data_IF_863637577889
#
_entry.id   IF_863637577889
#
_cell.length_a   1.000
_cell.length_b   1.000
_cell.length_c   1.000
_cell.angle_alpha   90.00
_cell.angle_beta   90.00
_cell.angle_gamma   90.00
#
_symmetry.space_group_name_H-M   'P 1'
#
loop_
_entity.id
_entity.type
_entity.pdbx_description
1 polymer ?
#
# COMPACT_ATOMS: atom_id res chain seq x y z
N UNK A 1 8.15 12.99 -5.72
CA UNK A 1 8.28 11.77 -4.99
C UNK A 1 8.61 11.41 -5.98
N UNK A 2 9.59 10.19 -5.34
CA UNK A 2 10.44 9.20 -6.26
C UNK A 2 9.53 7.56 -5.97
N UNK A 3 9.91 6.44 -6.68
CA UNK A 3 9.26 5.24 -6.71
C UNK A 3 9.37 4.51 -4.81
N UNK A 4 10.83 4.85 -4.82
CA UNK A 4 10.98 4.62 -3.20
C UNK A 4 9.81 5.63 -2.22
N UNK A 5 9.75 6.93 -2.00
CA UNK A 5 8.80 7.59 -0.94
C UNK A 5 7.44 7.24 -1.70
N UNK A 6 7.04 6.72 -2.72
CA UNK A 6 5.77 6.25 -3.13
C UNK A 6 5.65 5.02 -2.63
N UNK A 7 6.50 3.57 -2.69
CA UNK A 7 6.01 2.67 -2.26
C UNK A 7 5.91 2.30 -0.82
N UNK A 8 7.09 3.80 0.11
CA UNK A 8 6.69 3.95 1.39
C UNK A 8 5.46 4.25 1.81
N UNK A 9 5.02 5.25 1.29
CA UNK A 9 3.80 5.92 1.57
C UNK A 9 2.76 4.88 1.16
N UNK A 10 2.69 4.24 0.26
CA UNK A 10 1.51 3.19 0.40
C UNK A 10 1.71 2.33 1.74
N UNK A 11 3.00 2.02 1.81
CA UNK A 11 3.09 0.79 3.13
C UNK A 11 2.46 1.48 4.35
N UNK A 12 2.48 3.00 4.94
CA UNK A 12 2.68 3.61 5.73
C UNK A 12 0.73 3.67 5.86
N UNK A 13 0.16 3.65 4.61
CA UNK A 13 -1.31 3.82 4.70
C UNK A 13 -2.11 2.45 4.68
N UNK A 14 -1.30 1.54 4.47
CA UNK A 14 -1.48 -0.10 4.83
C UNK A 14 -1.41 -0.30 6.63
N UNK A 15 0.03 -0.07 7.00
CA UNK A 15 0.10 -0.08 8.07
C UNK A 15 -0.83 0.54 9.24
N UNK A 16 -1.23 2.11 8.49
CA UNK A 16 -2.36 2.94 8.98
C UNK A 16 -3.63 2.07 9.49
N UNK A 17 -4.13 1.18 8.60
CA UNK A 17 -5.63 1.04 8.41
C UNK A 17 -5.92 -0.09 9.77
N UNK A 18 -6.87 0.71 10.46
CA UNK A 18 -7.66 -0.21 11.66
C UNK A 18 -8.64 -1.06 11.61
N UNK A 19 -9.07 -2.61 11.94
CA UNK A 19 -10.25 -2.96 12.31
C UNK A 19 -11.29 -1.83 12.79
N UNK A 20 -12.49 -2.44 13.10
CA UNK A 20 -13.83 -1.51 13.92
C UNK A 20 -13.14 -2.05 15.55
N UNK A 21 -12.47 -2.28 15.70
CA UNK A 21 -12.21 -2.44 17.25
C UNK A 21 -10.92 -1.40 17.60
N UNK A 22 -10.11 0.03 16.82
CA UNK A 22 -9.23 0.59 16.33
C UNK A 22 -8.10 -0.57 16.40
N UNK A 23 -7.65 -2.05 16.38
CA UNK A 23 -6.52 -2.46 16.34
C UNK A 23 -6.00 -2.44 14.83
N UNK A 24 -4.63 -2.62 14.51
CA UNK A 24 -3.77 -2.19 13.70
C UNK A 24 -4.95 -3.91 12.26
N UNK A 25 -5.27 -3.18 10.97
CA UNK A 25 -5.82 -4.80 10.52
C UNK A 25 -5.37 -5.88 9.28
N UNK A 26 -3.55 -5.17 9.48
CA UNK A 26 -2.46 -6.01 8.54
C UNK A 26 -1.11 -5.87 9.41
N UNK A 27 -0.94 -7.21 9.42
CA UNK A 27 0.85 -6.80 10.18
C UNK A 27 1.78 -6.47 8.98
N UNK A 28 2.82 -5.70 9.79
CA UNK A 28 4.30 -5.45 8.48
C UNK A 28 4.60 -6.30 7.76
N UNK A 29 4.92 -7.69 8.01
CA UNK A 29 5.39 -8.39 7.15
C UNK A 29 4.32 -8.85 5.99
N UNK A 30 2.99 -8.93 6.51
CA UNK A 30 1.83 -9.51 5.53
C UNK A 30 1.57 -7.95 4.35
N UNK A 31 1.75 -6.76 5.08
CA UNK A 31 2.00 -5.34 4.77
C UNK A 31 2.81 -5.24 3.40
N UNK A 32 4.21 -5.89 3.48
CA UNK A 32 5.33 -5.84 2.99
C UNK A 32 5.45 -6.96 1.92
N UNK A 33 4.88 -8.05 2.35
CA UNK A 33 4.62 -8.93 0.95
C UNK A 33 3.69 -8.47 -0.16
N UNK A 34 2.62 -7.98 0.16
CA UNK A 34 1.46 -7.39 -0.50
C UNK A 34 1.77 -6.91 -1.45
N UNK A 35 2.70 -5.40 -0.92
CA UNK A 35 3.20 -4.47 -1.98
C UNK A 35 4.46 -4.86 -2.58
N UNK A 36 5.10 -5.79 -2.18
CA UNK A 36 6.17 -6.34 -2.90
C UNK A 36 5.66 -7.47 -4.05
N UNK A 37 4.67 -7.54 -4.63
CA UNK A 37 3.73 -8.29 -5.46
C UNK A 37 4.13 -7.14 -6.67
N UNK A 38 3.44 -5.87 -6.13
CA UNK A 38 4.07 -5.14 -7.13
C UNK A 38 5.00 -4.65 -8.01
N UNK A 39 5.71 -4.59 -9.00
CA UNK A 39 6.55 -4.18 -9.05
C UNK A 39 6.92 -3.03 -9.45
N UNK A 40 8.15 -2.29 -9.59
CA UNK A 40 8.57 -0.65 -9.42
C UNK A 40 7.62 -0.22 -10.73
N UNK A 41 7.94 -1.03 -11.68
CA UNK A 41 7.22 -0.34 -13.23
C UNK A 41 5.61 -0.29 -12.67
N UNK A 42 4.96 -1.21 -12.52
CA UNK A 42 3.82 -1.15 -11.93
C UNK A 42 3.41 0.06 -11.11
N UNK A 43 3.98 0.18 -10.07
CA UNK A 43 4.08 1.31 -9.07
C UNK A 43 4.04 2.60 -9.76
N UNK A 44 5.17 2.90 -10.95
CA UNK A 44 5.41 4.27 -11.82
C UNK A 44 4.08 4.62 -12.26
N UNK A 45 3.98 3.35 -13.02
CA UNK A 45 2.70 3.65 -13.73
C UNK A 45 1.47 4.28 -13.19
N UNK A 46 1.13 3.31 -11.76
CA UNK A 46 0.17 3.88 -10.86
C UNK A 46 0.33 5.13 -10.47
N UNK A 47 1.27 5.68 -10.08
CA UNK A 47 1.87 6.77 -9.39
C UNK A 47 1.45 8.01 -10.51
N UNK A 48 0.83 7.80 -11.35
CA UNK A 48 0.79 8.54 -12.82
C UNK A 48 -0.80 9.20 -12.50
N UNK A 49 -1.53 8.41 -12.16
CA UNK A 49 -3.38 8.38 -11.96
C UNK A 49 -3.82 8.15 -10.29
N UNK A 50 -3.03 7.63 -9.33
CA UNK A 50 -3.10 7.23 -8.36
C UNK A 50 -2.14 8.48 -7.13
N UNK A 51 -3.41 8.30 -5.74
CA UNK A 51 -2.26 8.33 -4.51
C UNK A 51 -2.08 6.90 -3.90
N UNK A 52 -0.91 7.48 -3.35
CA UNK A 52 -0.29 6.29 -2.29
C UNK A 52 -1.65 5.24 -1.45
N UNK A 53 -2.34 6.08 -1.14
CA UNK A 53 -3.56 5.97 -0.02
C UNK A 53 -4.87 4.61 -1.20
N UNK A 54 -5.24 5.43 -2.45
CA UNK A 54 -5.95 4.81 -3.32
C UNK A 54 -5.40 3.47 -3.79
N UNK A 55 -4.06 3.47 -4.04
CA UNK A 55 -2.94 2.25 -4.48
C UNK A 55 -3.30 0.80 -2.82
N UNK A 56 -3.39 1.51 -1.87
CA UNK A 56 -3.52 1.20 -0.81
C UNK A 56 -4.57 0.25 -0.31
N UNK A 57 -6.20 1.08 -0.49
CA UNK A 57 -7.53 0.27 -0.71
C UNK A 57 -7.47 -0.55 -2.09
N UNK A 58 -6.98 -0.52 -3.08
CA UNK A 58 -6.97 -1.41 -3.77
C UNK A 58 -6.34 -2.62 -3.52
N UNK A 59 -4.88 -2.77 -3.14
CA UNK A 59 -4.59 -3.79 -2.72
C UNK A 59 -4.97 -4.61 -1.32
N UNK A 60 -6.05 -3.79 -0.23
CA UNK A 60 -7.00 -4.09 0.49
C UNK A 60 -7.96 -5.21 -0.07
N UNK A 61 -8.24 -4.40 -1.53
CA UNK A 61 -9.79 -5.23 -2.04
C UNK A 61 -9.56 -5.97 -2.67
N UNK A 62 -8.58 -6.71 -2.80
CA UNK A 62 -7.50 -7.91 -4.31
C UNK A 62 -7.46 -8.70 -3.10
N UNK A 63 -7.56 -8.68 -1.67
CA UNK A 63 -7.32 -10.10 -0.88
C UNK A 63 -8.25 -10.12 0.25
#
# INVERSE_FOLDING_TARGET
>A
MDISEYRQLILDDLLMRKNAKGEPMIEEDIAKSWLNELSDEELEEGMLFNEPKDVADIIIETR
#
